data_IF_126346917177
#
_entry.id   IF_126346917177
#
_cell.length_a   1.000
_cell.length_b   1.000
_cell.length_c   1.000
_cell.angle_alpha   90.00
_cell.angle_beta   90.00
_cell.angle_gamma   90.00
#
_symmetry.space_group_name_H-M   'P 1'
#
loop_
_entity.id
_entity.type
_entity.pdbx_description
1 polymer ?
#
# COMPACT_ATOMS: atom_id res chain seq x y z
N UNK A 1 22.22 3.63 -36.79
CA UNK A 1 22.28 3.41 -35.86
C UNK A 1 20.91 2.65 -35.49
N UNK A 2 20.29 1.15 -34.92
CA UNK A 2 18.77 0.90 -35.13
C UNK A 2 17.85 1.05 -33.61
N UNK A 3 16.76 2.14 -34.22
CA UNK A 3 16.31 2.67 -33.40
C UNK A 3 15.67 1.00 -31.89
N UNK A 4 15.90 0.26 -31.55
CA UNK A 4 15.95 -0.86 -31.27
C UNK A 4 17.34 -0.56 -30.08
N UNK A 5 18.60 -0.50 -31.01
CA UNK A 5 19.55 -0.44 -29.98
C UNK A 5 19.99 0.66 -29.23
N UNK A 6 19.80 1.48 -29.99
CA UNK A 6 19.64 3.40 -29.24
C UNK A 6 18.92 3.35 -28.13
N UNK A 7 17.81 2.34 -28.51
CA UNK A 7 16.63 2.52 -26.99
C UNK A 7 17.42 1.39 -25.67
N UNK A 8 18.27 0.29 -26.13
CA UNK A 8 18.32 -0.39 -25.31
C UNK A 8 19.82 0.17 -24.43
N UNK A 9 20.71 0.85 -25.32
CA UNK A 9 21.28 1.54 -24.73
C UNK A 9 21.27 2.47 -24.09
N UNK A 10 19.80 3.18 -24.21
CA UNK A 10 19.71 4.27 -23.00
C UNK A 10 19.27 3.57 -22.28
N UNK A 11 18.36 2.53 -22.31
CA UNK A 11 17.99 1.76 -20.58
C UNK A 11 19.06 1.62 -19.95
N UNK A 12 20.08 0.71 -20.77
CA UNK A 12 21.52 0.11 -20.10
C UNK A 12 21.84 1.57 -19.23
N UNK A 13 22.35 2.75 -19.51
CA UNK A 13 22.68 3.46 -19.51
C UNK A 13 22.21 4.43 -17.84
N UNK A 14 20.67 3.86 -18.22
CA UNK A 14 20.23 4.61 -17.29
C UNK A 14 19.64 3.85 -16.08
N UNK A 15 19.45 2.38 -16.09
CA UNK A 15 19.92 1.57 -14.84
C UNK A 15 21.20 1.39 -14.45
N UNK A 16 22.28 1.78 -14.94
CA UNK A 16 23.78 2.17 -14.63
C UNK A 16 23.57 3.29 -13.55
N UNK A 17 23.14 4.46 -14.19
CA UNK A 17 23.03 5.69 -13.10
C UNK A 17 22.15 5.41 -12.23
N UNK A 18 21.16 4.81 -11.91
CA UNK A 18 20.14 4.34 -11.05
C UNK A 18 20.98 3.46 -9.73
N UNK A 19 21.57 2.52 -10.28
CA UNK A 19 22.65 2.06 -9.68
C UNK A 19 23.39 2.84 -8.33
N UNK A 20 24.59 3.51 -9.53
CA UNK A 20 25.65 4.77 -8.49
C UNK A 20 24.28 5.83 -7.71
N UNK A 21 23.63 5.54 -7.97
CA UNK A 21 22.83 6.84 -6.79
C UNK A 21 21.93 5.70 -5.85
N UNK A 22 21.91 4.60 -5.76
CA UNK A 22 20.94 3.74 -4.68
C UNK A 22 22.35 3.50 -3.91
N UNK A 23 23.45 3.30 -4.58
CA UNK A 23 25.04 3.32 -3.78
C UNK A 23 25.21 4.27 -2.78
N UNK A 24 24.92 5.71 -3.37
CA UNK A 24 25.33 6.98 -2.79
C UNK A 24 24.31 6.86 -1.36
N UNK A 25 23.13 6.55 -1.81
CA UNK A 25 22.03 6.89 -0.95
C UNK A 25 22.48 5.87 0.18
N UNK A 26 22.48 4.79 -0.09
CA UNK A 26 23.27 3.21 0.85
C UNK A 26 24.46 3.98 1.87
N UNK A 27 25.11 4.48 1.23
CA UNK A 27 26.54 5.25 2.26
C UNK A 27 26.22 6.12 2.80
N UNK A 28 25.62 7.29 2.32
CA UNK A 28 25.23 8.37 3.13
C UNK A 28 24.13 7.74 4.42
N UNK A 29 22.81 6.67 3.93
CA UNK A 29 22.23 5.76 5.19
C UNK A 29 23.13 4.92 6.12
N UNK A 30 23.87 4.73 5.95
CA UNK A 30 24.82 3.74 7.24
C UNK A 30 25.54 5.40 8.04
N UNK A 31 26.16 6.51 7.42
CA UNK A 31 26.47 7.17 7.91
C UNK A 31 25.86 7.80 9.09
N UNK A 32 24.39 8.01 8.49
CA UNK A 32 23.21 8.35 9.20
C UNK A 32 22.92 7.23 10.98
N UNK A 33 22.86 6.26 10.45
CA UNK A 33 22.79 4.90 11.40
C UNK A 33 24.02 5.36 12.10
N UNK A 34 24.78 5.04 12.11
CA UNK A 34 26.08 5.83 12.91
C UNK A 34 25.61 6.80 14.06
N UNK A 35 25.63 7.68 13.10
CA UNK A 35 25.36 9.41 13.96
C UNK A 35 24.38 9.16 14.92
N UNK A 36 23.26 8.07 14.41
CA UNK A 36 22.43 7.78 15.76
C UNK A 36 22.44 7.67 16.70
N UNK A 37 23.21 6.56 16.56
CA UNK A 37 23.89 5.79 17.51
C UNK A 37 24.51 6.89 18.74
N UNK A 38 25.42 7.55 18.30
CA UNK A 38 26.30 8.31 18.68
C UNK A 38 25.55 9.16 19.60
N UNK A 39 24.33 9.90 19.05
CA UNK A 39 23.38 10.62 19.43
C UNK A 39 22.79 10.40 20.51
N UNK A 40 22.10 9.37 20.47
CA UNK A 40 21.45 8.31 21.35
C UNK A 40 22.28 8.07 22.59
N UNK A 41 23.66 7.60 22.19
CA UNK A 41 24.79 7.74 23.62
C UNK A 41 24.78 8.57 24.43
N UNK A 42 25.40 9.59 23.73
CA UNK A 42 25.92 11.01 24.44
C UNK A 42 24.13 11.79 24.96
N UNK A 43 23.37 11.34 24.32
CA UNK A 43 22.28 11.72 24.73
C UNK A 43 21.69 11.70 26.03
N UNK A 44 21.94 10.01 26.64
CA UNK A 44 21.64 8.97 27.52
C UNK A 44 22.51 9.67 28.86
N UNK A 45 24.06 9.53 28.19
CA UNK A 45 24.91 9.85 29.03
C UNK A 45 25.14 11.09 29.89
N UNK A 46 24.07 12.31 29.32
CA UNK A 46 24.33 14.06 29.17
C UNK A 46 23.21 13.73 30.49
N UNK A 47 21.58 12.99 29.98
CA UNK A 47 20.52 13.23 31.18
C UNK A 47 20.79 12.25 31.96
N UNK A 48 21.81 11.08 32.24
CA UNK A 48 22.01 10.71 33.53
C UNK A 48 23.21 11.37 34.35
N UNK A 49 24.14 12.06 33.79
CA UNK A 49 24.68 13.46 34.72
C UNK A 49 24.06 14.15 35.42
N UNK A 50 23.06 14.89 34.19
CA UNK A 50 22.45 16.00 35.24
C UNK A 50 21.65 15.22 35.46
N UNK A 51 20.53 14.42 35.62
CA UNK A 51 19.80 13.99 36.66
C UNK A 51 20.76 13.68 38.46
N UNK A 52 21.89 13.35 38.09
CA UNK A 52 22.48 13.16 39.54
C UNK A 52 22.85 14.60 40.14
N UNK A 53 22.90 15.91 38.91
CA UNK A 53 22.90 17.26 39.71
C UNK A 53 21.86 18.00 39.51
N UNK A 54 20.66 17.55 39.09
CA UNK A 54 19.52 18.30 39.17
C UNK A 54 18.00 17.70 38.16
N UNK A 55 17.28 17.54 38.68
CA UNK A 55 15.93 16.52 38.20
C UNK A 55 15.48 17.28 36.85
N UNK A 56 15.17 18.87 37.39
CA UNK A 56 14.81 19.26 36.01
C UNK A 56 15.76 19.39 35.18
N UNK A 57 16.95 19.86 35.35
CA UNK A 57 17.83 20.06 34.12
C UNK A 57 18.05 18.65 33.38
N UNK A 58 18.03 17.33 34.65
CA UNK A 58 17.79 15.95 33.33
C UNK A 58 16.82 15.93 32.73
N UNK A 59 15.69 15.97 32.89
CA UNK A 59 14.46 15.83 32.39
C UNK A 59 14.42 17.00 30.98
N UNK A 60 15.19 17.99 31.71
CA UNK A 60 15.11 19.09 30.31
C UNK A 60 16.12 18.18 29.17
N UNK A 61 17.01 17.72 29.60
CA UNK A 61 17.84 17.42 28.50
C UNK A 61 17.40 16.00 28.21
N UNK A 62 17.07 15.05 28.42
CA UNK A 62 15.99 13.97 28.55
C UNK A 62 14.86 14.68 26.90
N UNK A 63 14.35 15.18 27.26
CA UNK A 63 13.29 15.66 26.05
C UNK A 63 14.01 16.16 25.13
N UNK A 64 15.45 17.18 25.37
CA UNK A 64 16.14 17.63 23.82
C UNK A 64 16.55 16.54 23.35
N UNK A 65 17.25 15.69 23.84
CA UNK A 65 17.92 14.52 23.68
C UNK A 65 17.39 13.49 22.56
N UNK A 66 16.07 13.26 23.10
CA UNK A 66 14.62 12.76 22.36
C UNK A 66 13.82 13.42 21.05
N UNK A 67 14.25 14.27 20.96
CA UNK A 67 14.10 15.47 19.98
C UNK A 67 14.98 15.47 18.88
N UNK A 68 15.85 15.53 19.76
CA UNK A 68 17.14 15.66 18.50
C UNK A 68 17.47 14.28 17.69
N UNK A 69 17.16 12.98 18.42
CA UNK A 69 16.83 11.31 18.08
C UNK A 69 15.89 11.45 17.42
N UNK A 70 14.38 11.76 17.30
CA UNK A 70 13.19 12.12 17.10
C UNK A 70 13.68 12.45 14.86
N UNK A 71 14.42 13.76 15.25
CA UNK A 71 14.85 14.23 14.02
C UNK A 71 15.24 13.16 13.06
N UNK A 72 16.37 12.92 13.79
CA UNK A 72 17.80 12.11 13.02
C UNK A 72 16.75 10.84 13.00
N UNK A 73 16.34 10.15 12.93
CA UNK A 73 15.52 9.03 12.87
C UNK A 73 14.75 8.99 11.13
N UNK A 74 14.06 10.59 11.53
CA UNK A 74 12.78 11.05 10.54
C UNK A 74 13.65 11.45 8.89
N UNK A 75 14.91 11.83 9.02
CA UNK A 75 15.87 12.03 7.91
C UNK A 75 16.26 10.60 7.56
N UNK A 76 17.09 9.67 8.22
CA UNK A 76 17.31 8.39 8.12
C UNK A 76 16.20 7.62 7.25
N UNK A 77 14.75 7.58 7.73
CA UNK A 77 13.94 6.83 7.20
C UNK A 77 13.53 7.94 5.83
N UNK A 78 13.40 8.85 6.05
CA UNK A 78 13.55 9.74 4.41
C UNK A 78 14.25 8.83 3.52
N UNK A 79 15.51 8.53 4.00
CA UNK A 79 16.57 8.18 3.19
C UNK A 79 16.23 6.76 2.47
N UNK A 80 16.10 5.88 3.37
CA UNK A 80 16.12 4.72 3.26
C UNK A 80 14.38 4.54 2.31
N UNK A 81 13.28 5.31 2.28
CA UNK A 81 12.24 5.96 1.55
C UNK A 81 12.54 5.96 0.32
N UNK A 82 13.85 6.93 -0.27
CA UNK A 82 14.46 6.96 -1.25
C UNK A 82 15.13 5.95 -1.80
N UNK A 83 16.11 5.17 -1.30
CA UNK A 83 16.55 4.23 -1.89
C UNK A 83 15.48 3.16 -2.05
N UNK A 84 14.39 2.94 -1.49
CA UNK A 84 13.89 2.08 -1.72
C UNK A 84 12.83 2.41 -3.48
N UNK A 85 12.41 3.54 -3.13
CA UNK A 85 11.95 3.96 -4.60
C UNK A 85 12.59 3.95 -5.75
N UNK A 86 14.22 4.28 -5.68
CA UNK A 86 15.34 3.87 -6.75
C UNK A 86 15.13 2.24 -6.43
N UNK A 87 15.28 1.92 -6.17
CA UNK A 87 15.20 0.06 -6.36
C UNK A 87 14.05 -0.42 -6.95
N UNK A 88 12.65 0.07 -7.01
CA UNK A 88 11.75 -0.26 -7.86
C UNK A 88 11.71 -0.22 -8.73
N UNK A 89 12.33 1.49 -8.95
CA UNK A 89 12.37 1.77 -10.56
C UNK A 89 13.17 1.20 -11.38
N UNK A 90 14.62 0.98 -10.54
CA UNK A 90 15.92 0.05 -11.31
C UNK A 90 14.89 -1.50 -11.69
N UNK A 91 14.40 -2.29 -10.96
CA UNK A 91 13.52 -3.46 -11.05
C UNK A 91 12.97 -3.47 -12.53
N UNK A 92 11.52 -2.06 -12.15
CA UNK A 92 11.20 -1.94 -13.91
C UNK A 92 12.30 -1.89 -14.85
N UNK A 93 12.96 -1.09 -14.62
CA UNK A 93 14.16 -1.11 -16.21
C UNK A 93 14.79 -2.16 -16.51
N UNK A 94 15.28 -3.41 -15.48
CA UNK A 94 16.06 -4.47 -15.49
C UNK A 94 14.48 -5.18 -16.42
N UNK A 95 13.14 -5.65 -16.17
CA UNK A 95 12.48 -5.95 -16.20
C UNK A 95 11.69 -5.69 -17.98
N UNK A 96 12.38 -4.15 -17.90
CA UNK A 96 11.99 -3.56 -19.54
C UNK A 96 13.05 -4.08 -19.79
N UNK A 97 14.36 -3.99 -20.00
CA UNK A 97 15.40 -4.68 -20.62
C UNK A 97 15.43 -6.16 -20.85
N UNK A 98 15.34 -6.81 -20.00
CA UNK A 98 14.53 -8.12 -20.21
C UNK A 98 13.83 -9.05 -20.85
N UNK A 99 12.89 -7.63 -21.19
CA UNK A 99 11.68 -8.14 -22.34
C UNK A 99 12.28 -7.52 -23.41
N UNK A 100 13.06 -6.86 -23.69
CA UNK A 100 13.61 -6.47 -24.60
C UNK A 100 14.58 -7.09 -25.33
N UNK A 101 14.90 -8.33 -24.71
CA UNK A 101 15.80 -9.23 -24.70
C UNK A 101 15.26 -10.57 -25.00
N UNK A 102 14.07 -10.56 -24.73
CA UNK A 102 13.63 -11.93 -24.21
C UNK A 102 14.06 -12.69 -23.37
N UNK A 103 14.65 -12.40 -22.36
CA UNK A 103 15.34 -12.86 -21.15
C UNK A 103 14.18 -13.23 -20.34
N UNK A 104 13.92 -14.63 -19.96
CA UNK A 104 12.88 -15.01 -19.59
C UNK A 104 13.13 -15.17 -18.30
N UNK A 105 14.45 -15.26 -17.61
CA UNK A 105 14.79 -15.55 -16.15
C UNK A 105 14.81 -13.71 -15.92
N UNK A 106 14.70 -12.99 -16.21
CA UNK A 106 14.57 -11.39 -15.80
C UNK A 106 13.36 -10.97 -15.78
N UNK A 107 12.14 -11.62 -16.54
CA UNK A 107 10.65 -11.32 -16.54
C UNK A 107 10.13 -11.98 -15.66
N UNK A 108 9.09 -10.90 -14.99
CA UNK A 108 8.34 -11.75 -13.53
C UNK A 108 7.20 -12.67 -14.04
N UNK A 109 7.27 -13.49 -13.60
CA UNK A 109 6.34 -14.65 -13.57
C UNK A 109 4.68 -14.15 -14.03
N UNK A 110 4.00 -14.57 -14.27
CA UNK A 110 2.65 -14.10 -14.38
C UNK A 110 2.16 -14.44 -13.06
N UNK A 111 0.88 -13.46 -12.97
CA UNK A 111 0.28 -14.12 -12.08
C UNK A 111 -0.69 -15.20 -12.86
N UNK A 112 -1.08 -16.21 -12.08
CA UNK A 112 -1.65 -17.54 -12.90
C UNK A 112 -2.92 -17.45 -13.14
N UNK A 113 -3.53 -16.58 -14.18
CA UNK A 113 -4.48 -16.63 -14.84
C UNK A 113 -4.99 -18.14 -15.51
N UNK A 114 -6.06 -18.89 -14.99
CA UNK A 114 -6.73 -19.78 -15.51
C UNK A 114 -7.80 -19.33 -16.62
N UNK A 115 -7.49 -19.56 -17.92
CA UNK A 115 -8.26 -19.11 -18.75
C UNK A 115 -9.70 -20.07 -19.11
N UNK A 116 -10.79 -20.03 -18.81
CA UNK A 116 -12.13 -21.04 -18.90
C UNK A 116 -11.60 -21.73 -20.15
N UNK A 117 -11.19 -21.12 -21.01
CA UNK A 117 -10.78 -22.20 -22.26
C UNK A 117 -9.70 -22.21 -22.78
N UNK A 118 -8.98 -23.28 -21.99
CA UNK A 118 -7.33 -23.76 -22.87
C UNK A 118 -7.97 -24.16 -23.71
N UNK A 119 -8.42 -23.81 -25.25
CA UNK A 119 -8.44 -23.80 -26.08
C UNK A 119 -6.86 -25.04 -26.13
N UNK A 120 -6.30 -25.81 -27.05
CA UNK A 120 -5.37 -26.31 -27.73
C UNK A 120 -4.30 -25.53 -28.58
N UNK A 121 -5.03 -24.67 -28.58
CA UNK A 121 -4.49 -23.43 -29.79
C UNK A 121 -4.15 -22.42 -28.95
N UNK A 122 -4.19 -22.00 -27.65
CA UNK A 122 -3.86 -21.34 -27.51
C UNK A 122 -2.46 -21.36 -26.38
N UNK A 123 -2.08 -22.71 -26.19
CA UNK A 123 -0.37 -23.72 -26.47
C UNK A 123 0.15 -23.47 -27.18
N UNK A 124 -0.74 -24.11 -27.91
CA UNK A 124 0.29 -24.07 -29.65
C UNK A 124 1.08 -22.48 -30.23
N UNK A 125 0.04 -21.66 -29.87
CA UNK A 125 0.57 -20.14 -29.85
C UNK A 125 1.60 -19.43 -28.94
N UNK A 126 1.66 -20.69 -27.95
CA UNK A 126 2.14 -19.53 -26.57
C UNK A 126 1.76 -18.57 -25.76
N UNK A 127 0.07 -18.45 -25.89
CA UNK A 127 -0.67 -17.02 -25.89
C UNK A 127 -0.49 -17.44 -24.15
N UNK A 128 -0.79 -18.66 -24.04
CA UNK A 128 -0.52 -18.40 -22.27
C UNK A 128 0.42 -19.70 -21.54
N UNK A 129 0.99 -19.31 -20.19
CA UNK A 129 1.62 -20.15 -19.73
C UNK A 129 3.24 -19.73 -19.40
N UNK A 130 4.55 -20.18 -19.34
CA UNK A 130 5.50 -19.74 -18.80
C UNK A 130 6.50 -18.97 -19.63
N UNK A 131 6.35 -19.12 -20.86
CA UNK A 131 7.38 -18.76 -21.53
C UNK A 131 6.00 -18.03 -22.91
N UNK A 132 5.25 -17.22 -22.51
CA UNK A 132 4.01 -16.67 -23.14
C UNK A 132 4.36 -14.86 -23.58
N UNK A 133 3.65 -15.17 -25.26
CA UNK A 133 3.27 -13.61 -25.07
C UNK A 133 2.44 -12.76 -23.86
N UNK A 134 1.51 -13.25 -23.37
CA UNK A 134 1.06 -12.49 -22.38
C UNK A 134 2.25 -12.17 -21.08
N UNK A 135 3.13 -13.30 -20.80
CA UNK A 135 4.57 -13.16 -19.90
C UNK A 135 5.11 -11.89 -20.64
N UNK A 136 5.14 -11.69 -21.85
CA UNK A 136 5.75 -10.99 -22.52
C UNK A 136 5.23 -9.48 -22.24
N UNK A 137 4.30 -9.63 -22.74
CA UNK A 137 3.32 -8.23 -22.84
C UNK A 137 2.89 -7.40 -21.35
N UNK A 138 2.36 -8.46 -20.66
CA UNK A 138 2.11 -7.85 -19.18
C UNK A 138 2.96 -7.22 -18.52
N UNK A 139 2.38 -5.91 -17.98
CA UNK A 139 2.79 -4.91 -17.40
C UNK A 139 2.04 -3.89 -16.14
N UNK A 140 0.52 -4.71 -16.30
CA UNK A 140 -0.36 -4.39 -15.01
C UNK A 140 0.25 -4.68 -13.63
N UNK A 141 -0.34 -4.09 -12.64
CA UNK A 141 -0.14 -4.23 -11.17
C UNK A 141 -1.10 -4.62 -10.68
N UNK A 142 -2.42 -5.22 -11.15
CA UNK A 142 -3.47 -5.92 -10.49
C UNK A 142 -3.99 -6.72 -11.31
N UNK A 143 -4.33 -8.00 -10.43
CA UNK A 143 -4.39 -9.11 -11.32
C UNK A 143 -5.80 -9.15 -11.92
N UNK A 144 -6.46 -8.18 -11.88
CA UNK A 144 -8.16 -7.55 -12.96
C UNK A 144 -7.39 -7.37 -13.91
N UNK A 145 -6.29 -6.04 -14.35
CA UNK A 145 -5.99 -6.15 -15.33
C UNK A 145 -5.00 -6.45 -15.83
N UNK A 146 -3.94 -7.78 -15.48
CA UNK A 146 -3.07 -9.25 -15.80
C UNK A 146 -4.51 -10.17 -16.52
N UNK A 147 -6.00 -10.21 -15.89
CA UNK A 147 -6.99 -11.28 -16.17
C UNK A 147 -7.26 -10.61 -18.17
N UNK A 148 -7.73 -8.95 -17.82
CA UNK A 148 -8.05 -8.72 -19.12
C UNK A 148 -7.46 -8.64 -20.14
N UNK A 149 -6.12 -8.59 -20.18
CA UNK A 149 -4.97 -8.77 -21.56
C UNK A 149 -4.84 -10.06 -21.58
N UNK A 150 -5.30 -10.97 -20.77
CA UNK A 150 -5.33 -12.22 -20.77
C UNK A 150 -6.26 -12.91 -21.94
N UNK A 151 -7.56 -12.19 -21.36
CA UNK A 151 -9.13 -12.37 -22.31
C UNK A 151 -8.73 -11.56 -23.39
N UNK A 152 -8.06 -10.63 -23.96
CA UNK A 152 -8.18 -9.86 -24.74
C UNK A 152 -7.19 -10.53 -25.93
N UNK A 153 -5.86 -11.38 -25.63
CA UNK A 153 -5.05 -11.82 -26.49
C UNK A 153 -5.41 -13.42 -26.97
N UNK A 154 -6.75 -13.85 -25.97
CA UNK A 154 -7.32 -14.95 -26.57
C UNK A 154 -8.62 -14.90 -27.09
N UNK A 155 -8.59 -13.86 -27.69
CA UNK A 155 -10.18 -13.76 -28.56
C UNK A 155 -9.79 -13.78 -29.56
N UNK A 156 -10.43 -15.01 -30.13
CA UNK A 156 -10.66 -15.54 -31.49
C UNK A 156 -11.81 -14.65 -32.53
N UNK A 157 -12.60 -13.63 -31.56
CA UNK A 157 -14.26 -12.84 -32.57
C UNK A 157 -13.46 -11.27 -32.40
N UNK A 158 -12.78 -10.86 -33.72
CA UNK A 158 -11.92 -9.67 -33.47
C UNK A 158 -13.57 -8.60 -33.78
N UNK A 159 -13.66 -7.54 -32.51
CA UNK A 159 -14.55 -6.57 -32.44
C UNK A 159 -13.14 -5.57 -33.61
N UNK A 160 -13.54 -4.87 -34.39
CA UNK A 160 -13.09 -3.52 -35.36
C UNK A 160 -12.79 -2.43 -34.56
N UNK A 161 -14.01 -1.80 -33.96
CA UNK A 161 -14.19 -0.95 -33.95
C UNK A 161 -13.39 -0.57 -32.06
N UNK A 162 -13.75 -1.87 -31.51
CA UNK A 162 -13.15 -2.15 -29.82
C UNK A 162 -11.37 -1.74 -30.11
N UNK A 163 -10.84 -2.69 -31.15
CA UNK A 163 -9.46 -2.74 -31.62
C UNK A 163 -9.12 -1.10 -31.83
N UNK A 164 -9.86 -0.78 -32.91
CA UNK A 164 -9.33 0.96 -33.63
C UNK A 164 -9.25 2.17 -31.69
N UNK A 165 -10.51 1.71 -31.25
CA UNK A 165 -10.51 2.87 -30.14
C UNK A 165 -9.37 2.75 -29.10
N UNK A 166 -9.06 1.14 -28.74
CA UNK A 166 -7.73 0.43 -27.95
C UNK A 166 -6.43 0.63 -28.30
N UNK A 167 -6.35 0.92 -29.63
CA UNK A 167 -5.31 1.43 -30.78
C UNK A 167 -5.17 2.74 -30.15
N UNK A 168 -5.63 3.84 -30.20
CA UNK A 168 -5.73 5.10 -30.03
C UNK A 168 -5.15 5.49 -28.80
N UNK A 169 -5.92 4.46 -27.51
CA UNK A 169 -5.49 4.93 -26.35
C UNK A 169 -3.64 4.31 -25.91
N UNK A 170 -4.00 3.03 -26.48
CA UNK A 170 -2.22 2.78 -26.20
C UNK A 170 -0.79 4.01 -26.75
N UNK A 171 -1.69 4.28 -28.38
CA UNK A 171 -0.88 5.26 -29.00
C UNK A 171 -0.79 6.40 -28.23
N UNK A 172 -1.42 6.88 -27.82
CA UNK A 172 -1.72 8.58 -27.17
C UNK A 172 -1.33 8.19 -25.33
N UNK A 173 -1.07 6.57 -25.00
CA UNK A 173 -0.67 6.11 -23.39
C UNK A 173 0.96 5.95 -23.90
N UNK A 174 1.47 5.52 -25.08
CA UNK A 174 2.77 5.13 -25.57
C UNK A 174 4.39 6.18 -25.62
N UNK A 175 3.12 7.59 -25.74
CA UNK A 175 4.00 8.85 -25.57
C UNK A 175 4.29 9.35 -24.46
N UNK A 176 3.56 9.14 -23.39
CA UNK A 176 3.44 9.42 -21.84
C UNK A 176 4.26 8.74 -20.97
N UNK A 177 5.51 8.11 -21.55
CA UNK A 177 6.04 7.64 -20.55
C UNK A 177 6.59 7.67 -18.80
N UNK A 178 6.38 9.23 -18.60
CA UNK A 178 6.33 9.70 -17.34
C UNK A 178 5.15 9.16 -16.53
N UNK A 179 4.23 9.20 -16.93
CA UNK A 179 2.79 8.80 -16.44
C UNK A 179 2.86 7.50 -16.22
N UNK A 180 3.29 6.61 -17.15
CA UNK A 180 3.31 5.09 -17.08
C UNK A 180 3.98 4.59 -15.60
N UNK A 181 5.46 5.13 -16.11
CA UNK A 181 6.63 5.14 -15.31
C UNK A 181 6.45 5.10 -13.63
N UNK A 182 5.69 6.32 -13.63
CA UNK A 182 5.44 6.93 -12.32
C UNK A 182 3.70 6.09 -11.79
N UNK A 183 2.81 5.41 -12.71
CA UNK A 183 1.83 4.67 -12.45
C UNK A 183 2.05 3.24 -11.15
N UNK A 184 3.13 2.89 -12.43
CA UNK A 184 3.87 1.55 -12.09
C UNK A 184 4.29 1.24 -10.68
N UNK A 185 4.87 2.60 -10.55
CA UNK A 185 6.34 2.44 -9.01
C UNK A 185 5.57 3.09 -7.98
N UNK A 186 4.77 3.79 -8.19
CA UNK A 186 3.10 4.28 -6.97
C UNK A 186 2.85 2.93 -6.53
N UNK A 187 2.00 2.06 -7.94
CA UNK A 187 1.32 0.89 -7.44
C UNK A 187 2.41 0.00 -6.67
N UNK A 188 3.64 -0.71 -7.05
CA UNK A 188 4.90 -1.41 -6.43
C UNK A 188 5.29 -0.80 -5.35
N UNK A 189 5.08 0.05 -4.83
CA UNK A 189 5.51 1.36 -3.92
C UNK A 189 4.34 0.50 -2.48
N UNK A 190 2.99 1.02 -2.98
CA UNK A 190 2.01 0.82 -2.10
C UNK A 190 1.51 -0.78 -2.04
N UNK A 191 2.18 -1.71 -2.81
CA UNK A 191 1.43 -3.05 -2.74
C UNK A 191 2.97 -3.88 -3.35
N UNK A 192 3.41 -5.02 -2.62
CA UNK A 192 4.34 -5.59 -3.13
C UNK A 192 3.94 -6.98 -4.01
N UNK A 193 2.24 -7.08 -3.38
CA UNK A 193 1.52 -8.47 -4.30
C UNK A 193 0.91 -7.42 -5.12
N UNK A 194 0.64 -8.24 -6.19
CA UNK A 194 -1.01 -7.24 -7.43
C UNK A 194 -1.98 -7.13 -6.28
N UNK A 195 -2.17 -5.99 -6.93
CA UNK A 195 -3.62 -5.38 -6.88
C UNK A 195 -4.77 -6.32 -6.50
N UNK A 196 -5.89 -6.64 -5.61
CA UNK A 196 -6.62 -7.29 -6.52
C UNK A 196 -8.33 -6.56 -5.97
N UNK A 197 -9.14 -6.07 -6.58
CA UNK A 197 -10.25 -5.40 -7.20
C UNK A 197 -11.41 -6.52 -6.41
N UNK A 198 -11.18 -7.75 -6.90
CA UNK A 198 -12.37 -8.82 -6.22
C UNK A 198 -12.33 -9.12 -4.57
N UNK A 199 -11.56 -8.92 -4.15
CA UNK A 199 -11.81 -8.87 -2.59
C UNK A 199 -12.80 -7.74 -2.20
N UNK A 200 -12.80 -6.35 -2.33
CA UNK A 200 -13.87 -5.42 -2.27
C UNK A 200 -14.86 -5.65 -2.88
N UNK A 201 -15.05 -6.03 -4.50
CA UNK A 201 -16.62 -6.03 -4.59
C UNK A 201 -17.03 -7.45 -4.17
N UNK A 202 -16.11 -8.70 -3.77
CA UNK A 202 -16.75 -10.12 -2.63
C UNK A 202 -17.52 -9.25 -2.15
N UNK A 203 -16.69 -7.88 -0.80
CA UNK A 203 -16.80 -7.88 0.22
C UNK A 203 -18.38 -7.04 0.17
N UNK A 204 -18.05 -6.08 -0.93
CA UNK A 204 -19.59 -5.62 -1.03
C UNK A 204 -20.85 -6.55 -1.70
N UNK A 205 -20.92 -7.31 -2.02
CA UNK A 205 -21.36 -8.75 -2.61
C UNK A 205 -21.88 -9.48 -1.66
N UNK A 206 -21.49 -9.33 -0.19
CA UNK A 206 -21.26 -10.09 0.94
C UNK A 206 -22.85 -9.92 1.53
N UNK A 207 -23.93 -10.37 1.36
CA UNK A 207 -24.92 -10.42 1.66
C UNK A 207 -25.47 -10.47 3.14
N UNK A 208 -24.12 -11.01 4.12
CA UNK A 208 -24.58 -11.16 5.45
C UNK A 208 -23.17 -10.68 5.86
N UNK A 209 -22.86 -9.44 6.26
CA UNK A 209 -21.56 -8.79 6.98
C UNK A 209 -21.36 -9.02 8.50
N UNK A 210 -20.28 -9.76 8.95
CA UNK A 210 -20.36 -10.00 10.82
C UNK A 210 -20.27 -8.92 10.96
N UNK A 211 -21.52 -9.01 12.03
CA UNK A 211 -22.11 -7.86 13.05
C UNK A 211 -21.14 -8.04 14.11
N UNK A 212 -21.13 -7.08 15.40
CA UNK A 212 -21.03 -7.16 16.11
C UNK A 212 -22.64 -6.54 17.08
N UNK A 213 -23.21 -7.36 17.99
CA UNK A 213 -24.10 -7.15 18.35
C UNK A 213 -24.24 -6.15 18.98
N UNK A 214 -25.54 -5.11 19.08
CA UNK A 214 -25.46 -3.61 19.30
C UNK A 214 -25.39 -3.47 20.70
N UNK A 215 -25.18 -4.90 21.91
CA UNK A 215 -24.63 -4.11 23.21
C UNK A 215 -23.74 -4.41 24.00
N UNK A 216 -22.94 -4.61 22.70
CA UNK A 216 -21.24 -5.01 22.94
C UNK A 216 -20.95 -3.55 23.69
N UNK A 217 -21.31 -2.74 22.64
CA UNK A 217 -20.41 -1.24 22.50
C UNK A 217 -21.20 -0.56 23.81
N UNK A 218 -22.43 -0.23 24.60
CA UNK A 218 -23.05 0.59 25.25
C UNK A 218 -22.33 -0.27 26.95
N UNK A 219 -22.13 -1.72 26.67
CA UNK A 219 -22.04 -2.45 27.80
C UNK A 219 -20.42 -2.49 28.02
N UNK A 220 -19.44 -2.64 26.96
CA UNK A 220 -17.80 -1.59 27.10
C UNK A 220 -17.75 -0.93 27.65
N UNK A 221 -18.61 0.19 27.25
CA UNK A 221 -18.38 1.73 28.21
C UNK A 221 -18.75 1.83 29.72
N UNK A 222 -20.11 0.76 29.73
CA UNK A 222 -20.53 0.09 31.33
C UNK A 222 -19.23 -0.03 32.32
N UNK A 223 -18.74 -1.15 32.00
CA UNK A 223 -17.93 -1.87 32.41
C UNK A 223 -16.26 -0.83 32.47
N UNK A 224 -15.86 -0.72 31.33
CA UNK A 224 -14.96 0.78 31.39
C UNK A 224 -15.06 1.99 32.52
N UNK A 225 -16.31 2.42 32.26
CA UNK A 225 -16.37 3.32 33.77
C UNK A 225 -16.57 3.20 35.05
N UNK A 226 -17.26 1.54 35.04
CA UNK A 226 -17.53 0.88 36.43
C UNK A 226 -16.15 0.69 37.58
N UNK A 227 -15.26 0.15 35.96
CA UNK A 227 -13.62 -0.02 36.63
C UNK A 227 -12.75 0.93 37.09
N UNK A 228 -12.97 2.34 35.99
CA UNK A 228 -12.57 3.33 36.54
C UNK A 228 -12.67 4.12 38.09
N UNK A 229 -14.17 3.99 37.80
CA UNK A 229 -14.94 4.60 39.65
C UNK A 229 -14.79 4.04 40.58
N UNK A 230 -14.71 2.49 40.37
CA UNK A 230 -13.55 1.72 41.56
C UNK A 230 -11.95 1.55 42.04
N UNK A 231 -11.80 1.61 40.34
CA UNK A 231 -10.24 2.12 40.91
C UNK A 231 -10.05 3.36 41.74
N UNK A 232 -10.73 4.41 41.23
CA UNK A 232 -10.35 5.81 42.02
C UNK A 232 -10.96 5.84 42.90
N UNK A 233 -11.95 4.98 43.84
CA UNK A 233 -12.44 4.75 44.88
C UNK A 233 -11.50 4.02 45.90
N UNK A 234 -10.76 3.07 45.34
CA UNK A 234 -9.82 2.16 45.75
C UNK A 234 -8.79 2.97 46.09
N UNK A 235 -8.18 3.72 45.35
CA UNK A 235 -6.83 4.69 45.43
C UNK A 235 -7.26 5.96 46.75
N UNK A 236 -8.45 6.22 46.50
CA UNK A 236 -8.88 6.90 48.37
C UNK A 236 -9.36 6.25 49.15
N UNK A 237 -9.01 5.03 49.33
CA UNK A 237 -8.86 4.11 50.63
C UNK A 237 -10.42 3.79 51.12
N UNK A 238 -11.75 4.47 50.15
CA UNK A 238 -12.87 4.01 50.35
C UNK A 238 -13.79 2.52 50.00
N UNK A 239 -12.77 1.80 49.32
CA UNK A 239 -13.39 0.26 49.25
C UNK A 239 -12.45 -0.46 48.88
N UNK A 240 -12.78 -1.90 49.19
CA UNK A 240 -11.83 -3.02 48.77
C UNK A 240 -11.49 -3.08 47.24
N UNK A 241 -10.83 -4.21 47.44
CA UNK A 241 -10.06 -4.85 45.74
C UNK A 241 -11.16 -5.54 45.14
N UNK A 242 -12.69 -4.65 45.15
CA UNK A 242 -13.84 -5.03 44.36
C UNK A 242 -13.50 -4.71 42.45
N UNK A 243 -12.56 -3.76 42.33
CA UNK A 243 -12.16 -3.27 40.85
C UNK A 243 -11.43 -4.21 39.93
N UNK A 244 -11.06 -5.37 41.24
CA UNK A 244 -10.76 -6.24 40.92
C UNK A 244 -11.52 -7.89 39.56
N UNK A 245 -12.51 -7.85 40.56
CA UNK A 245 -13.36 -8.94 40.28
C UNK A 245 -14.11 -8.17 39.11
N UNK A 246 -14.56 -6.97 39.29
CA UNK A 246 -15.20 -6.08 38.05
C UNK A 246 -14.60 -6.03 36.54
N UNK A 247 -12.62 -6.18 36.87
CA UNK A 247 -11.48 -6.25 35.67
C UNK A 247 -11.94 -8.25 35.38
N UNK A 248 -12.33 -8.76 36.73
CA UNK A 248 -12.10 -10.13 35.65
C UNK A 248 -13.61 -10.65 34.94
N UNK A 249 -14.54 -9.79 35.46
CA UNK A 249 -15.80 -10.38 34.34
C UNK A 249 -15.77 -9.26 33.27
N UNK A 250 -14.91 -8.43 33.03
CA UNK A 250 -14.57 -7.85 31.99
C UNK A 250 -13.45 -8.53 30.74
N UNK A 251 -12.59 -9.19 31.53
CA UNK A 251 -11.81 -10.29 31.06
C UNK A 251 -12.41 -10.94 29.92
N UNK A 252 -13.46 -12.02 31.04
CA UNK A 252 -14.10 -12.95 30.62
C UNK A 252 -15.63 -12.65 29.16
N UNK A 253 -15.86 -11.71 29.31
CA UNK A 253 -16.81 -10.79 28.55
C UNK A 253 -15.87 -11.01 27.31
N UNK A 254 -14.97 -9.67 27.38
CA UNK A 254 -14.37 -9.98 26.22
C UNK A 254 -13.36 -11.15 25.26
N UNK A 255 -13.43 -12.35 26.73
CA UNK A 255 -13.38 -13.42 25.81
C UNK A 255 -14.07 -14.08 24.85
N UNK A 256 -14.74 -14.07 25.88
CA UNK A 256 -16.23 -14.52 24.34
C UNK A 256 -16.88 -14.12 23.24
N UNK A 257 -16.47 -12.68 23.32
CA UNK A 257 -17.06 -12.16 22.01
C UNK A 257 -15.68 -11.78 20.89
N UNK A 258 -14.27 -11.87 21.30
CA UNK A 258 -13.29 -11.83 21.07
C UNK A 258 -13.22 -11.77 19.54
N UNK A 259 -13.44 -13.66 19.06
CA UNK A 259 -13.77 -14.06 18.00
C UNK A 259 -14.32 -13.28 16.68
N UNK A 260 -15.33 -12.46 17.41
CA UNK A 260 -16.20 -11.78 16.80
C UNK A 260 -15.66 -10.54 15.93
N UNK A 261 -15.58 -9.97 17.44
CA UNK A 261 -14.48 -8.57 17.07
C UNK A 261 -13.20 -8.37 16.47
N UNK A 262 -12.49 -9.52 16.45
CA UNK A 262 -11.32 -9.88 15.36
C UNK A 262 -11.99 -9.87 14.32
N UNK A 263 -12.79 -10.62 14.20
CA UNK A 263 -13.36 -11.49 12.40
C UNK A 263 -13.33 -9.81 11.83
N UNK A 264 -14.52 -9.51 12.68
CA UNK A 264 -15.20 -7.77 11.75
C UNK A 264 -13.96 -6.74 11.91
N UNK A 265 -12.70 -6.53 12.33
CA UNK A 265 -12.31 -6.10 12.62
C UNK A 265 -10.79 -6.61 11.47
N UNK A 266 -10.53 -7.65 11.65
CA UNK A 266 -9.95 -8.23 10.24
C UNK A 266 -10.02 -7.87 8.97
N UNK A 267 -11.73 -7.80 8.56
CA UNK A 267 -11.85 -7.77 7.57
C UNK A 267 -12.17 -6.24 7.46
N UNK A 268 -12.60 -5.03 8.24
CA UNK A 268 -12.35 -3.86 7.98
C UNK A 268 -11.16 -3.52 7.86
N UNK A 269 -10.05 -4.10 8.43
CA UNK A 269 -8.68 -3.73 7.93
C UNK A 269 -8.38 -4.04 6.66
N UNK A 270 -8.66 -5.12 6.21
CA UNK A 270 -8.15 -5.56 4.69
C UNK A 270 -8.74 -4.47 4.14
N UNK A 271 -9.77 -4.24 3.74
CA UNK A 271 -10.70 -3.48 3.33
C UNK A 271 -10.15 -1.90 3.24
N UNK A 272 -9.87 -1.61 4.59
CA UNK A 272 -9.24 -0.19 4.83
C UNK A 272 -8.04 -0.43 3.48
N UNK A 273 -6.85 -1.06 3.80
CA UNK A 273 -6.05 -1.26 3.00
C UNK A 273 -5.94 -1.13 1.63
N UNK A 274 -6.90 -2.45 1.19
CA UNK A 274 -7.44 -2.25 -0.34
C UNK A 274 -7.86 -1.28 -0.90
N UNK A 275 -8.82 -0.35 -0.27
CA UNK A 275 -9.65 0.71 -0.86
C UNK A 275 -8.41 2.08 -1.07
N UNK A 276 -7.87 1.97 0.19
CA UNK A 276 -6.50 3.36 0.25
C UNK A 276 -5.57 2.77 -0.76
N UNK A 277 -5.18 1.76 -0.95
CA UNK A 277 -4.30 1.37 -2.20
C UNK A 277 -4.77 1.96 -3.64
N UNK A 278 -6.28 1.63 -3.70
CA UNK A 278 -6.60 2.61 -5.12
C UNK A 278 -7.20 3.84 -5.32
N UNK A 279 -7.30 4.26 -3.73
CA UNK A 279 -7.44 5.67 -3.22
C UNK A 279 -6.32 6.54 -4.14
N UNK A 280 -4.98 5.91 -3.91
CA UNK A 280 -4.03 6.51 -4.52
C UNK A 280 -3.58 6.92 -5.66
N UNK A 281 -3.72 5.79 -6.68
CA UNK A 281 -3.65 5.35 -7.94
C UNK A 281 -5.01 6.23 -8.75
N UNK A 282 -5.94 5.87 -8.28
CA UNK A 282 -6.92 6.56 -8.89
C UNK A 282 -7.11 8.48 -8.49
N UNK A 283 -6.23 8.93 -7.50
CA UNK A 283 -6.05 10.36 -7.61
C UNK A 283 -4.85 10.74 -8.52
N UNK A 284 -3.82 9.63 -8.60
CA UNK A 284 -3.01 10.00 -9.95
C UNK A 284 -3.44 10.23 -10.76
N UNK A 285 -4.52 9.58 -11.19
CA UNK A 285 -5.09 9.51 -12.94
C UNK A 285 -5.74 10.53 -12.34
N UNK A 286 -6.72 11.12 -11.59
CA UNK A 286 -7.48 12.59 -11.87
C UNK A 286 -6.37 13.59 -11.86
N UNK A 287 -5.59 13.63 -11.20
CA UNK A 287 -4.90 14.65 -11.45
C UNK A 287 -3.85 14.95 -12.56
N UNK A 288 -4.03 13.79 -13.29
CA UNK A 288 -3.02 13.97 -14.62
C UNK A 288 -3.79 14.61 -15.38
N UNK A 289 -3.12 15.86 -16.16
CA UNK A 289 -3.80 16.28 -17.42
C UNK A 289 -3.58 15.25 -18.87
N UNK A 290 -4.85 14.82 -18.89
CA UNK A 290 -4.58 14.77 -20.33
C UNK A 290 -5.21 15.16 -21.11
N UNK A 291 -4.90 14.99 -22.75
CA UNK A 291 -5.67 15.40 -23.62
C UNK A 291 -7.11 15.93 -24.04
N UNK A 292 -7.82 16.88 -23.88
CA UNK A 292 -9.43 16.92 -23.57
C UNK A 292 -10.05 16.47 -24.92
N UNK A 293 -9.19 16.23 -25.84
CA UNK A 293 -10.43 15.81 -26.92
C UNK A 293 -9.36 14.24 -27.61
N UNK A 294 -8.56 13.32 -26.47
CA UNK A 294 -7.65 12.20 -26.71
C UNK A 294 -8.92 11.07 -26.72
N UNK A 295 -8.53 9.45 -26.77
CA UNK A 295 -9.78 8.70 -26.52
C UNK A 295 -9.47 8.40 -24.91
N UNK A 296 -7.55 8.84 -24.83
CA UNK A 296 -7.92 8.07 -23.21
C UNK A 296 -8.48 8.89 -22.62
N UNK A 297 -8.67 10.24 -22.33
CA UNK A 297 -9.76 11.13 -21.36
C UNK A 297 -11.17 10.39 -21.33
N UNK A 298 -11.48 10.01 -22.93
CA UNK A 298 -12.95 9.45 -22.65
C UNK A 298 -13.06 8.21 -21.83
N UNK A 299 -11.69 7.46 -22.25
CA UNK A 299 -11.93 6.20 -21.45
C UNK A 299 -11.68 6.30 -20.12
N UNK A 300 -11.38 7.25 -19.47
CA UNK A 300 -10.59 8.01 -18.06
C UNK A 300 -11.80 8.64 -17.43
N UNK A 301 -12.81 9.32 -18.25
CA UNK A 301 -13.89 10.13 -17.86
C UNK A 301 -14.45 9.25 -16.63
N UNK A 302 -14.69 8.06 -16.41
CA UNK A 302 -15.89 7.63 -15.28
C UNK A 302 -14.63 7.41 -13.89
N UNK A 303 -13.22 8.36 -13.63
CA UNK A 303 -12.52 8.65 -12.86
C UNK A 303 -12.76 9.93 -12.22
N UNK A 304 -13.56 10.93 -13.63
CA UNK A 304 -13.76 12.34 -13.56
C UNK A 304 -15.02 12.41 -13.44
N UNK A 305 -15.93 12.24 -12.15
CA UNK A 305 -17.28 12.64 -11.85
C UNK A 305 -17.87 13.92 -11.81
N UNK A 306 -18.75 14.97 -12.50
CA UNK A 306 -19.10 15.55 -12.74
C UNK A 306 -18.84 16.57 -11.17
N UNK A 307 -19.32 15.98 -9.90
CA UNK A 307 -19.94 17.06 -8.76
C UNK A 307 -18.08 16.78 -7.75
N UNK A 308 -17.77 15.11 -7.45
CA UNK A 308 -16.90 14.97 -6.97
C UNK A 308 -15.83 13.93 -7.34
N UNK A 309 -14.70 14.03 -7.07
CA UNK A 309 -13.69 12.96 -8.02
C UNK A 309 -13.76 11.72 -7.55
N UNK A 310 -13.84 10.47 -8.03
CA UNK A 310 -13.57 9.34 -7.76
C UNK A 310 -13.00 8.87 -6.53
N UNK A 311 -11.62 9.68 -6.54
CA UNK A 311 -10.70 9.53 -5.40
C UNK A 311 -11.62 10.58 -3.95
N UNK A 312 -12.37 11.02 -4.36
CA UNK A 312 -12.76 11.96 -2.99
C UNK A 312 -14.34 10.93 -2.35
N UNK A 313 -14.76 10.32 -3.34
CA UNK A 313 -15.62 9.39 -2.98
C UNK A 313 -14.79 8.34 -2.25
N UNK A 314 -13.71 7.30 -2.63
CA UNK A 314 -13.13 6.58 -2.06
C UNK A 314 -12.36 6.96 -0.57
N UNK A 315 -12.13 8.13 -0.65
CA UNK A 315 -11.56 8.98 0.35
C UNK A 315 -12.81 8.77 1.58
N UNK A 316 -13.60 9.24 1.12
CA UNK A 316 -14.90 9.47 1.65
C UNK A 316 -15.59 7.74 2.26
N UNK A 317 -15.60 6.78 1.59
CA UNK A 317 -15.41 5.28 1.71
C UNK A 317 -14.13 5.16 2.89
N UNK A 318 -13.10 5.20 2.96
CA UNK A 318 -11.88 5.08 3.61
C UNK A 318 -12.32 6.17 5.39
N UNK A 319 -12.67 7.25 5.13
CA UNK A 319 -12.52 7.87 6.50
C UNK A 319 -14.06 6.80 7.31
N UNK A 320 -15.11 6.27 6.46
CA UNK A 320 -15.91 5.68 6.72
C UNK A 320 -15.68 4.11 7.70
N UNK A 321 -15.27 3.75 6.91
CA UNK A 321 -14.29 2.18 7.56
C UNK A 321 -13.25 3.05 8.35
N UNK A 322 -12.66 4.04 8.30
CA UNK A 322 -11.57 4.29 9.44
C UNK A 322 -12.39 4.40 10.87
N UNK A 323 -13.78 5.11 10.31
CA UNK A 323 -14.74 5.73 11.85
C UNK A 323 -15.09 4.05 12.60
N UNK A 324 -15.63 3.18 11.25
CA UNK A 324 -16.18 1.70 11.71
C UNK A 324 -14.53 1.06 13.04
N UNK A 325 -13.60 1.18 12.30
CA UNK A 325 -12.16 1.15 12.70
C UNK A 325 -12.37 1.60 14.18
N UNK A 326 -12.51 2.95 14.77
CA UNK A 326 -12.45 3.84 16.15
C UNK A 326 -13.74 2.98 17.09
N UNK A 327 -14.83 2.77 16.04
CA UNK A 327 -16.07 2.08 16.77
C UNK A 327 -15.94 0.53 17.37
N UNK A 328 -14.85 -0.26 16.65
CA UNK A 328 -14.35 -1.44 17.06
C UNK A 328 -13.76 -1.93 17.62
N UNK A 329 -12.92 -0.61 17.74
CA UNK A 329 -11.79 -1.05 19.20
C UNK A 329 -11.59 -0.21 20.30
N UNK A 330 -12.64 -0.87 21.44
CA UNK A 330 -13.24 0.17 22.43
C UNK A 330 -11.93 0.06 23.66
N UNK A 331 -10.18 -0.56 22.86
CA UNK A 331 -9.15 -0.78 24.26
C UNK A 331 -7.96 0.23 23.83
N UNK A 332 -8.77 1.64 22.96
CA UNK A 332 -7.87 2.50 23.15
C UNK A 332 -8.33 3.65 23.49
#
# INVERSE_FOLDING_TARGET
MNSYESRLNHLLNLSAKINERIDYLLLKSNKYSFRRLWIFLAGLILTIILLNFNSAAGLIAAVISLIIFAVTVHFHNRLLQSVRKFSFFKKLQDENIARMKVDWSGIPENINIILPEESSTFKDLDLTGSKSLHRLLDTSVSMEGSGKLAKHISQFSPDVKLINRNQKIVKELSVKKRFRDKLILKARLISLKPLSGSDILKWIKKTEHTTVPDFLIPVSFIFIFTFITLFILYSLGITGNIWFAVFLMYLIFYGKYQKQVSSVFEESALLSDQVRKFSVLIQMIEKYKFDDNGKTSEFLEIFKAENEGASDEVKKLERLIAFVRLRENPVY
#
